data_IF_804825139106
#
_entry.id   IF_804825139106
#
_cell.length_a   1.000
_cell.length_b   1.000
_cell.length_c   1.000
_cell.angle_alpha   90.00
_cell.angle_beta   90.00
_cell.angle_gamma   90.00
#
_symmetry.space_group_name_H-M   'P 1'
#
loop_
_entity.id
_entity.type
_entity.pdbx_description
1 polymer ?
#
# COMPACT_ATOMS: atom_id res chain seq x y z
N UNK A 1 4.36 -48.27 4.56
CA UNK A 1 4.74 -47.58 4.48
C UNK A 1 4.41 -46.09 3.98
N UNK A 2 3.40 -45.38 4.81
CA UNK A 2 2.49 -44.14 3.99
C UNK A 2 3.29 -42.84 4.29
N UNK A 3 3.98 -42.46 3.59
CA UNK A 3 4.26 -41.43 3.11
C UNK A 3 3.25 -40.03 3.71
N UNK A 4 3.31 -39.04 4.29
CA UNK A 4 2.85 -38.12 4.72
C UNK A 4 3.22 -37.31 3.45
N UNK A 5 2.75 -37.02 2.51
CA UNK A 5 2.92 -35.90 2.18
C UNK A 5 2.97 -34.50 2.54
N UNK A 6 3.67 -33.76 2.96
CA UNK A 6 4.13 -32.47 3.93
C UNK A 6 3.63 -31.62 2.58
N UNK A 7 2.58 -31.31 2.97
CA UNK A 7 1.83 -29.77 2.64
C UNK A 7 2.54 -28.17 2.49
N UNK A 8 3.22 -28.63 1.24
CA UNK A 8 4.02 -27.48 1.45
C UNK A 8 3.22 -25.89 1.29
N UNK A 9 4.07 -25.51 2.64
CA UNK A 9 3.01 -24.23 2.89
C UNK A 9 3.28 -23.02 2.28
N UNK A 10 3.41 -23.06 0.86
CA UNK A 10 3.32 -21.86 -0.07
C UNK A 10 2.13 -20.80 0.20
N UNK A 11 1.69 -20.53 0.96
CA UNK A 11 0.33 -19.24 1.75
C UNK A 11 1.69 -18.43 1.70
N UNK A 12 1.06 -17.30 1.39
CA UNK A 12 1.83 -16.24 1.78
C UNK A 12 2.12 -15.54 3.00
N UNK A 13 2.60 -15.57 3.70
CA UNK A 13 3.10 -14.62 4.84
C UNK A 13 3.60 -13.27 5.04
N UNK A 14 3.02 -12.66 5.85
CA UNK A 14 3.10 -10.98 6.10
C UNK A 14 3.81 -11.49 7.51
N UNK A 15 5.16 -10.44 7.50
CA UNK A 15 5.43 -10.62 8.66
C UNK A 15 5.07 -9.94 9.46
N UNK A 16 5.30 -10.45 11.07
CA UNK A 16 4.84 -9.60 12.18
C UNK A 16 5.49 -7.90 12.11
N UNK A 17 6.21 -7.59 12.03
CA UNK A 17 6.95 -6.36 11.94
C UNK A 17 6.26 -5.55 10.97
N UNK A 18 5.96 -6.09 9.66
CA UNK A 18 4.89 -5.40 8.71
C UNK A 18 3.95 -4.87 8.97
N UNK A 19 3.22 -5.79 9.58
CA UNK A 19 1.76 -6.16 10.01
C UNK A 19 1.65 -4.96 11.18
N UNK A 20 2.74 -4.87 11.93
CA UNK A 20 2.72 -4.45 13.33
C UNK A 20 1.48 -3.98 13.58
N UNK A 21 1.17 -2.39 13.85
CA UNK A 21 -0.10 -1.37 13.97
C UNK A 21 -0.71 -1.10 12.72
N UNK A 22 -0.30 -1.80 11.53
CA UNK A 22 -1.26 -1.53 10.57
C UNK A 22 -2.39 -1.67 10.35
N UNK A 23 -3.60 -1.01 9.66
CA UNK A 23 -4.79 -1.05 9.39
C UNK A 23 -4.51 -1.65 8.12
N UNK A 24 -5.71 -3.29 7.52
CA UNK A 24 -5.57 -3.43 6.50
C UNK A 24 -7.28 -2.78 6.16
N UNK A 25 -7.06 -2.61 4.39
CA UNK A 25 -8.05 -1.60 4.32
C UNK A 25 -8.26 -2.69 2.80
N UNK A 26 -7.60 -3.48 2.34
CA UNK A 26 -7.86 -3.62 0.93
C UNK A 26 -7.13 -4.92 0.29
N UNK A 27 -7.87 -6.32 -0.49
CA UNK A 27 -6.50 -6.87 -1.14
C UNK A 27 -6.94 -6.39 -2.63
N UNK A 28 -5.31 -6.22 -3.74
CA UNK A 28 -5.40 -6.09 -4.80
C UNK A 28 -4.84 -7.00 -5.75
N UNK A 29 -5.11 -7.24 -6.87
CA UNK A 29 -4.62 -8.80 -7.72
C UNK A 29 -3.11 -9.29 -7.22
N UNK A 30 -2.23 -7.84 -6.90
CA UNK A 30 -1.06 -8.57 -6.71
C UNK A 30 -1.00 -8.13 -4.82
N UNK A 31 -1.02 -7.36 -4.03
CA UNK A 31 -0.75 -6.51 -3.19
C UNK A 31 -1.65 -6.46 -1.96
N UNK A 32 -1.67 -6.84 -1.02
CA UNK A 32 -2.08 -6.10 0.27
C UNK A 32 -2.15 -4.58 0.66
N UNK A 33 -3.22 -3.95 0.86
CA UNK A 33 -3.43 -2.72 1.49
C UNK A 33 -3.18 -2.32 2.17
N UNK A 34 -2.75 -1.05 3.08
CA UNK A 34 -2.78 -0.94 4.70
C UNK A 34 -2.98 0.65 4.64
N UNK A 35 -3.15 0.43 5.78
CA UNK A 35 -3.02 2.41 6.08
C UNK A 35 -2.49 2.24 7.39
N UNK A 36 -0.87 2.90 7.35
CA UNK A 36 -0.05 3.23 8.11
C UNK A 36 -0.63 4.13 9.47
N UNK A 37 -0.47 3.56 10.28
CA UNK A 37 -1.51 4.04 11.73
C UNK A 37 -0.48 5.29 11.81
N UNK A 38 -0.32 6.31 11.16
CA UNK A 38 0.11 7.56 11.37
C UNK A 38 -0.97 8.60 11.15
N UNK A 39 -1.75 9.40 11.45
CA UNK A 39 -2.83 10.26 11.01
C UNK A 39 -2.09 11.50 10.58
N UNK A 40 -0.95 12.12 10.46
CA UNK A 40 -0.05 13.18 10.51
C UNK A 40 -0.49 13.35 8.84
N UNK A 41 -0.05 11.98 8.05
CA UNK A 41 -0.34 12.19 6.32
C UNK A 41 -1.19 10.95 5.86
N UNK A 42 -1.79 11.21 4.75
CA UNK A 42 -2.68 9.97 4.64
C UNK A 42 -1.76 9.09 3.38
N UNK A 43 -1.21 8.18 4.31
CA UNK A 43 -0.57 7.02 3.96
C UNK A 43 -0.71 5.50 4.32
N UNK A 44 -0.76 5.03 2.73
CA UNK A 44 -0.59 3.86 2.37
C UNK A 44 0.32 2.93 2.05
N UNK A 45 0.36 1.56 2.40
CA UNK A 45 1.48 0.71 2.32
C UNK A 45 0.99 -0.94 1.48
N UNK A 46 1.30 -0.76 0.46
CA UNK A 46 1.19 -1.64 -0.58
C UNK A 46 2.11 -2.99 -0.07
N UNK A 47 1.98 -4.06 0.47
CA UNK A 47 2.77 -5.58 0.15
C UNK A 47 2.03 -6.64 -0.72
N UNK A 48 3.18 -6.83 -1.63
CA UNK A 48 2.98 -7.69 -2.54
C UNK A 48 3.42 -9.03 -1.57
N UNK A 49 2.03 -10.04 -2.56
CA UNK A 49 1.64 -11.18 -1.79
C UNK A 49 2.52 -12.26 -2.42
N UNK A 50 3.76 -11.76 -2.13
CA UNK A 50 5.08 -13.15 -3.02
C UNK A 50 5.98 -13.40 -1.53
N UNK A 51 6.43 -14.12 -1.51
CA UNK A 51 7.12 -14.68 0.32
C UNK A 51 8.68 -14.78 -0.61
N UNK A 52 9.22 -14.33 0.35
CA UNK A 52 10.95 -14.13 0.38
C UNK A 52 11.47 -13.36 -0.61
N UNK A 53 10.58 -11.93 -0.83
CA UNK A 53 10.90 -11.04 -1.81
C UNK A 53 11.25 -9.58 -0.86
N UNK A 54 12.70 -9.20 -1.28
CA UNK A 54 13.20 -8.02 -0.42
C UNK A 54 13.69 -6.54 -1.39
N UNK A 55 13.24 -6.62 -2.38
CA UNK A 55 13.50 -5.71 -3.58
C UNK A 55 12.36 -5.76 -4.69
N UNK A 56 11.84 -5.25 -5.22
CA UNK A 56 11.17 -5.20 -6.40
C UNK A 56 11.62 -5.60 -7.32
N UNK A 57 12.81 -6.03 -7.73
CA UNK A 57 13.51 -6.75 -8.62
C UNK A 57 13.74 -8.18 -8.95
N UNK A 58 13.22 -8.30 -7.69
CA UNK A 58 13.56 -10.22 -7.00
C UNK A 58 11.94 -10.54 -7.86
N UNK A 59 11.10 -9.81 -8.02
CA UNK A 59 9.58 -9.80 -8.57
C UNK A 59 9.89 -10.21 -10.07
N UNK A 60 8.82 -11.15 -10.68
CA UNK A 60 8.90 -11.55 -12.06
C UNK A 60 8.39 -10.09 -12.92
N UNK A 61 8.85 -9.87 -13.92
CA UNK A 61 8.62 -9.11 -14.66
C UNK A 61 6.85 -8.68 -14.80
N UNK A 62 6.04 -9.56 -14.85
CA UNK A 62 5.02 -9.33 -14.36
C UNK A 62 4.79 -8.76 -13.11
N UNK A 63 4.47 -9.02 -12.33
CA UNK A 63 4.31 -8.85 -10.45
C UNK A 63 4.99 -7.09 -10.43
N UNK A 64 6.11 -6.89 -11.30
CA UNK A 64 7.03 -5.91 -11.05
C UNK A 64 5.79 -4.52 -11.68
N UNK A 65 5.16 -5.16 -13.06
CA UNK A 65 4.84 -3.94 -14.16
C UNK A 65 2.78 -3.89 -13.31
N UNK A 66 2.40 -5.40 -12.74
CA UNK A 66 0.84 -5.49 -11.64
C UNK A 66 1.71 -4.44 -10.64
N UNK A 67 2.68 -4.20 -9.90
CA UNK A 67 2.84 -3.27 -8.44
C UNK A 67 3.26 -1.49 -9.13
N UNK A 68 3.37 -1.48 -10.07
CA UNK A 68 3.30 -0.16 -11.12
C UNK A 68 1.89 0.30 -10.91
N UNK A 69 0.92 -0.29 -11.45
CA UNK A 69 0.08 -0.25 -11.67
C UNK A 69 -0.62 0.11 -10.36
N UNK A 70 -0.79 -0.55 -9.61
CA UNK A 70 -1.53 -1.03 -8.30
C UNK A 70 -0.76 0.44 -7.18
N UNK A 71 0.39 0.99 -7.56
CA UNK A 71 1.17 1.97 -7.01
C UNK A 71 0.12 3.32 -7.52
N UNK A 72 -0.15 3.46 -8.84
CA UNK A 72 -0.73 4.19 -9.65
C UNK A 72 -1.86 4.16 -9.15
N UNK A 73 -2.76 3.12 -8.94
CA UNK A 73 -3.99 3.28 -8.42
C UNK A 73 -4.49 4.09 -7.07
N UNK A 74 -3.06 3.55 -6.19
CA UNK A 74 -3.22 3.86 -4.94
C UNK A 74 -2.67 6.00 -5.06
N UNK A 75 -2.32 6.08 -5.72
CA UNK A 75 -1.71 7.20 -5.73
C UNK A 75 -2.61 8.22 -6.40
N UNK A 76 -3.50 8.09 -7.18
CA UNK A 76 -4.94 8.60 -7.63
C UNK A 76 -6.16 8.59 -6.61
N UNK A 77 -5.88 7.55 -6.06
CA UNK A 77 -6.75 7.52 -4.43
C UNK A 77 -6.75 8.12 -3.55
N UNK A 78 -5.25 8.98 -3.35
CA UNK A 78 -4.88 9.42 -2.81
C UNK A 78 -5.23 11.22 -2.81
N UNK A 79 -4.61 11.07 -4.44
CA UNK A 79 -5.50 12.82 -4.45
C UNK A 79 -6.77 12.81 -4.97
N UNK A 80 -7.83 11.84 -5.04
CA UNK A 80 -9.04 12.17 -4.94
C UNK A 80 -9.32 12.11 -3.92
N UNK A 81 -8.66 11.59 -2.78
CA UNK A 81 -9.73 11.73 -0.97
C UNK A 81 -8.77 12.60 -0.58
N UNK A 82 -8.01 13.31 -0.54
CA UNK A 82 -7.21 14.32 -0.29
C UNK A 82 -6.81 15.42 -1.32
N UNK A 83 -7.33 16.16 -1.53
CA UNK A 83 -7.86 17.28 -2.96
C UNK A 83 -6.49 18.27 -2.48
N UNK A 84 -6.01 18.75 -1.26
CA UNK A 84 -4.70 19.32 -0.96
C UNK A 84 -3.54 19.02 -0.71
N UNK A 85 -3.21 17.64 -1.11
CA UNK A 85 -2.03 16.62 -1.39
C UNK A 85 -1.17 17.56 -2.55
N UNK A 86 -0.05 18.08 -1.87
CA UNK A 86 0.71 19.15 -3.20
C UNK A 86 1.65 18.17 -4.08
N UNK A 87 2.17 16.92 -2.80
CA UNK A 87 3.42 16.08 -3.03
C UNK A 87 2.73 14.57 -3.11
N UNK A 88 2.82 13.78 -4.10
CA UNK A 88 2.97 12.12 -2.98
C UNK A 88 4.46 11.76 -3.49
N UNK A 89 4.78 11.36 -2.27
CA UNK A 89 6.12 10.52 -1.88
C UNK A 89 6.03 9.31 -2.27
N UNK A 90 7.13 8.54 -2.20
CA UNK A 90 6.91 6.83 -2.76
C UNK A 90 8.29 5.74 -2.31
N UNK A 91 8.04 5.17 -1.54
CA UNK A 91 9.68 4.96 -1.10
C UNK A 91 9.39 2.90 -0.90
N UNK A 92 10.74 2.70 -0.98
CA UNK A 92 10.64 1.00 -0.86
C UNK A 92 11.48 1.30 -0.01
N UNK A 93 11.47 1.26 1.50
CA UNK A 93 12.94 1.21 2.90
C UNK A 93 13.33 0.33 3.10
N UNK A 94 12.50 -0.54 3.53
CA UNK A 94 12.88 -1.73 4.14
C UNK A 94 13.99 -1.65 4.96
N UNK A 95 14.35 -1.12 5.46
CA UNK A 95 16.03 -1.20 6.07
C UNK A 95 15.94 -2.49 8.01
N UNK A 96 14.46 -1.56 8.52
CA UNK A 96 13.88 -2.87 9.19
C UNK A 96 13.36 -3.87 9.10
N UNK A 97 12.46 -3.74 8.22
CA UNK A 97 12.09 -4.89 7.59
C UNK A 97 11.91 -5.06 6.32
N UNK A 98 12.65 -6.38 6.14
CA UNK A 98 13.39 -6.80 4.57
C UNK A 98 12.02 -7.19 3.60
N UNK A 99 10.96 -7.89 3.85
CA UNK A 99 10.01 -7.99 3.39
C UNK A 99 9.73 -7.09 2.34
N UNK A 100 9.21 -6.98 1.16
CA UNK A 100 9.04 -5.94 0.25
C UNK A 100 8.09 -5.44 0.41
N UNK A 101 7.75 -4.22 0.45
CA UNK A 101 6.33 -3.37 0.90
C UNK A 101 6.71 -2.19 0.37
N UNK A 102 6.23 -1.63 -0.41
CA UNK A 102 5.93 0.02 -0.86
C UNK A 102 4.75 1.19 -0.09
N UNK A 103 5.40 2.32 -0.04
CA UNK A 103 5.17 3.18 1.02
C UNK A 103 4.86 3.90 0.01
N UNK A 104 3.33 4.66 -0.11
CA UNK A 104 2.80 6.18 -0.59
C UNK A 104 2.07 6.73 0.14
N UNK A 105 2.11 8.18 0.01
CA UNK A 105 1.71 9.09 1.21
C UNK A 105 1.86 10.53 0.21
N UNK A 106 0.82 11.11 0.76
CA UNK A 106 0.28 12.62 0.20
C UNK A 106 1.31 13.39 1.24
N UNK A 107 1.94 14.45 0.69
CA UNK A 107 2.70 15.63 1.34
C UNK A 107 1.65 17.25 1.30
N UNK A 108 1.71 17.74 2.50
CA UNK A 108 1.03 19.45 2.21
C UNK A 108 2.08 19.96 2.68
N UNK A 109 2.35 20.81 1.95
CA UNK A 109 3.28 22.59 2.04
C UNK A 109 3.43 22.64 3.49
N UNK A 110 2.50 23.00 4.46
CA UNK A 110 2.45 22.59 5.30
C UNK A 110 2.50 21.42 6.48
N UNK A 111 2.85 20.73 6.12
CA UNK A 111 3.54 19.74 6.95
C UNK A 111 4.66 19.88 7.78
N UNK A 112 4.87 19.07 8.94
CA UNK A 112 5.62 19.54 9.81
C UNK A 112 7.29 18.92 9.12
N UNK A 113 7.14 18.59 8.44
CA UNK A 113 8.37 17.93 7.55
C UNK A 113 8.76 18.46 6.15
N UNK A 114 7.93 19.06 5.57
CA UNK A 114 7.97 19.98 4.36
C UNK A 114 9.51 20.80 4.13
N UNK A 115 10.33 21.07 3.32
CA UNK A 115 9.94 19.86 1.87
C UNK A 115 10.50 18.71 2.29
N UNK A 116 11.70 17.99 3.65
CA UNK A 116 12.14 16.75 3.99
C UNK A 116 11.53 15.89 3.68
N UNK A 117 12.37 14.52 3.40
CA UNK A 117 11.13 13.52 3.87
C UNK A 117 10.91 13.25 5.23
N UNK A 118 9.83 12.13 5.21
CA UNK A 118 8.90 12.09 6.57
C UNK A 118 9.60 10.46 7.60
N UNK A 119 10.46 9.98 6.76
CA UNK A 119 11.10 8.88 7.40
C UNK A 119 12.43 8.82 8.15
N UNK A 120 11.66 8.97 9.58
CA UNK A 120 12.61 9.15 10.48
C UNK A 120 13.11 10.46 11.24
N UNK A 121 11.43 11.25 10.67
CA UNK A 121 11.78 12.91 11.25
C UNK A 121 10.80 12.79 12.38
N UNK A 122 9.58 12.31 12.69
CA UNK A 122 9.30 12.59 13.94
C UNK A 122 8.61 11.12 14.47
N UNK A 123 8.22 11.36 15.75
CA UNK A 123 6.96 10.42 16.31
C UNK A 123 5.78 9.89 15.42
N UNK A 124 5.17 9.07 15.17
CA UNK A 124 3.85 8.88 14.54
C UNK A 124 2.51 9.41 15.59
N UNK A 125 1.79 9.49 15.07
CA UNK A 125 0.31 10.49 15.82
C UNK A 125 -0.83 9.27 15.22
N UNK A 126 -0.71 8.28 16.22
CA UNK A 126 -1.41 7.43 15.64
C UNK A 126 -3.12 7.64 15.85
N UNK A 127 -3.91 6.99 14.85
CA UNK A 127 -5.16 6.80 14.70
C UNK A 127 -5.70 6.72 15.88
N UNK A 128 -6.75 7.13 16.56
CA UNK A 128 -8.32 6.44 16.70
C UNK A 128 -8.64 5.37 16.52
N UNK A 129 -9.32 4.53 16.98
CA UNK A 129 -10.35 3.52 16.33
C UNK A 129 -11.26 3.71 15.59
N UNK A 130 -11.80 4.88 15.70
CA UNK A 130 -12.83 5.67 14.75
C UNK A 130 -12.12 6.13 13.39
N UNK A 131 -11.73 6.95 14.11
CA UNK A 131 -10.36 8.05 13.07
C UNK A 131 -9.98 6.89 11.67
N UNK A 132 -9.53 5.71 12.17
CA UNK A 132 -8.94 4.06 11.84
C UNK A 132 -9.68 3.82 10.56
N UNK A 133 -11.46 3.54 11.34
CA UNK A 133 -12.39 3.09 10.61
C UNK A 133 -12.69 3.59 9.51
N UNK A 134 -12.91 5.00 9.65
CA UNK A 134 -13.43 6.39 8.62
C UNK A 134 -12.48 5.94 7.28
N UNK A 135 -11.35 6.23 7.88
CA UNK A 135 -10.18 6.25 6.73
C UNK A 135 -10.26 5.41 5.97
N UNK A 136 -10.21 3.70 6.66
CA UNK A 136 -10.54 2.39 6.16
C UNK A 136 -11.40 2.53 4.86
N UNK A 137 -12.37 2.90 5.34
CA UNK A 137 -13.67 2.78 4.89
C UNK A 137 -14.01 3.89 3.60
N UNK A 138 -13.51 4.97 3.75
CA UNK A 138 -12.99 5.88 2.77
C UNK A 138 -11.89 5.45 1.94
N UNK A 139 -10.76 4.80 2.30
CA UNK A 139 -9.90 4.39 1.02
C UNK A 139 -10.56 3.47 0.49
N UNK A 140 -11.02 2.03 1.05
CA UNK A 140 -11.78 0.97 0.13
C UNK A 140 -12.81 1.61 -0.64
N UNK A 141 -13.86 2.37 -0.35
CA UNK A 141 -14.88 2.91 -1.31
C UNK A 141 -14.23 3.72 -2.56
N UNK A 142 -12.88 4.38 -2.43
CA UNK A 142 -12.23 5.45 -3.35
C UNK A 142 -11.14 4.06 -4.35
N UNK A 143 -10.64 3.14 -3.90
CA UNK A 143 -10.12 1.99 -4.41
C UNK A 143 -10.86 1.54 -5.20
N UNK A 144 -12.56 0.99 -4.66
CA UNK A 144 -13.33 0.34 -5.62
C UNK A 144 -13.63 1.55 -7.01
N UNK A 145 -13.84 2.52 -6.60
CA UNK A 145 -14.67 3.53 -7.50
C UNK A 145 -13.38 3.43 -8.83
N UNK A 146 -11.99 3.89 -8.32
CA UNK A 146 -10.96 4.26 -9.40
C UNK A 146 -10.69 3.25 -10.09
N UNK A 147 -11.04 1.99 -9.81
CA UNK A 147 -10.45 0.80 -10.54
C UNK A 147 -11.49 0.18 -11.11
N UNK A 148 -13.19 0.55 -11.12
CA UNK A 148 -14.04 0.57 -12.18
C UNK A 148 -14.47 1.58 -13.10
N UNK A 149 -13.65 3.09 -13.00
CA UNK A 149 -13.13 4.02 -13.90
C UNK A 149 -12.47 3.32 -15.33
N UNK A 150 -11.53 3.14 -14.51
CA UNK A 150 -10.32 2.65 -15.24
C UNK A 150 -10.83 1.26 -16.21
N UNK A 151 -11.56 0.67 -15.62
CA UNK A 151 -12.12 -1.17 -16.17
C UNK A 151 -13.08 -0.52 -17.66
N UNK A 152 -14.09 0.91 -17.02
CA UNK A 152 -14.81 1.22 -18.53
C UNK A 152 -14.25 1.68 -18.88
N UNK A 153 -13.21 2.33 -19.06
CA UNK A 153 -11.88 3.01 -19.97
C UNK A 153 -11.88 2.16 -20.88
N UNK A 154 -11.07 1.08 -20.38
CA UNK A 154 -10.33 -0.19 -21.11
C UNK A 154 -11.68 -0.04 -22.18
N UNK A 155 -12.45 -0.86 -21.53
CA UNK A 155 -13.52 -1.53 -22.48
C UNK A 155 -14.24 0.02 -23.82
N UNK A 156 -14.27 0.85 -23.88
CA UNK A 156 -14.21 2.20 -24.59
C UNK A 156 -13.37 2.29 -25.59
N UNK A 157 -12.03 1.88 -25.26
CA UNK A 157 -11.17 1.75 -26.37
C UNK A 157 -10.81 0.63 -27.11
N UNK A 158 -11.65 -0.16 -26.76
CA UNK A 158 -11.40 -1.62 -28.04
C UNK A 158 -12.95 -1.31 -29.27
N UNK A 159 -13.36 -1.11 -28.90
CA UNK A 159 -14.35 -0.46 -30.00
C UNK A 159 -14.33 1.08 -31.04
#
# INVERSE_FOLDING_TARGET
MSGTKEESDDAFHIWPQLKGDKHFVHSLPLSDVYLNNDSTWPWVVLVPRENDMVEYHDLSNEAQMQLMREMSLISRVLLKGWPKIAKLNTGMIGCVCRQLHCHILGRFENDTCWPNPVWGASEAKKYSEEEAKETKEKLERLIKEEGEEKLLLLKSSTN
#
